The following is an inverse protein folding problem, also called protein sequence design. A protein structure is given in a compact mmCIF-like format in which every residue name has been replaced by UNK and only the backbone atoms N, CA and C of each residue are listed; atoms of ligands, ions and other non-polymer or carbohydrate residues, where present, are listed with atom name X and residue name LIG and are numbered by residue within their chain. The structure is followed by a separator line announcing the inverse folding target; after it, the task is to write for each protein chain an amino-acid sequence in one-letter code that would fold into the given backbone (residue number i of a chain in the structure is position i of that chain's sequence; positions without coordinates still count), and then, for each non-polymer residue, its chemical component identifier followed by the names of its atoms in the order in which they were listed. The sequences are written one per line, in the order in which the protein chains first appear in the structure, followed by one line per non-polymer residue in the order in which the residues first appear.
data_IF_558597026822
#
_entry.id   IF_558597026822
#
_cell.length_a   1.000
_cell.length_b   1.000
_cell.length_c   1.000
_cell.angle_alpha   90.00
_cell.angle_beta   90.00
_cell.angle_gamma   90.00
#
_symmetry.space_group_name_H-M   'P 1'
#
loop_
_entity.id
_entity.type
_entity.pdbx_description
1 polymer ?
#
# COMPACT_ATOMS: atom_id res chain seq x y z
N UNK A 1 -6.34 -12.23 -33.12
CA UNK A 1 -6.44 -12.59 -31.68
C UNK A 1 -7.15 -12.12 -30.70
N UNK A 2 -8.67 -12.83 -30.35
CA UNK A 2 -9.22 -12.04 -29.40
C UNK A 2 -8.88 -12.08 -27.96
N UNK A 3 -8.05 -11.09 -27.35
CA UNK A 3 -7.93 -11.47 -26.05
C UNK A 3 -8.99 -11.47 -24.90
N UNK A 4 -9.14 -12.39 -24.15
CA UNK A 4 -9.85 -13.01 -23.19
C UNK A 4 -10.68 -11.89 -22.41
N UNK A 5 -11.78 -11.49 -22.17
CA UNK A 5 -11.75 -10.56 -21.36
C UNK A 5 -11.40 -10.51 -19.64
N UNK A 6 -11.15 -12.10 -19.29
CA UNK A 6 -10.49 -12.14 -18.07
C UNK A 6 -9.42 -11.91 -17.79
N UNK A 7 -8.42 -10.62 -18.80
CA UNK A 7 -7.18 -10.40 -18.24
C UNK A 7 -7.62 -8.94 -18.24
N UNK A 8 -8.71 -8.16 -18.85
CA UNK A 8 -9.18 -6.55 -18.50
C UNK A 8 -10.18 -6.69 -17.04
N UNK A 9 -10.65 -7.24 -16.99
CA UNK A 9 -11.41 -7.64 -15.26
C UNK A 9 -10.27 -7.91 -14.13
N UNK A 10 -9.15 -8.34 -14.45
CA UNK A 10 -8.42 -7.93 -13.18
C UNK A 10 -7.14 -7.00 -13.52
N UNK A 11 -7.45 -6.21 -14.73
CA UNK A 11 -5.84 -4.85 -14.84
C UNK A 11 -7.15 -3.88 -14.03
N UNK A 12 -8.28 -3.76 -14.09
CA UNK A 12 -9.33 -2.83 -12.82
C UNK A 12 -8.75 -3.04 -11.78
N UNK A 13 -8.59 -3.91 -10.98
CA UNK A 13 -7.87 -4.24 -10.01
C UNK A 13 -6.87 -3.33 -9.39
N UNK A 14 -5.92 -2.87 -10.85
CA UNK A 14 -4.82 -2.38 -10.55
C UNK A 14 -5.01 -0.65 -10.94
N UNK A 15 -6.19 -0.24 -10.47
CA UNK A 15 -6.89 0.85 -11.01
C UNK A 15 -6.62 1.31 -9.48
N UNK A 16 -6.48 2.88 -9.29
CA UNK A 16 -5.70 3.11 -7.24
C UNK A 16 -7.01 3.39 -7.05
N UNK A 17 -8.82 3.95 -7.22
CA UNK A 17 -9.96 3.81 -6.94
C UNK A 17 -10.68 2.64 -6.67
N UNK A 18 -10.19 1.42 -7.43
CA UNK A 18 -10.14 -0.19 -6.95
C UNK A 18 -9.42 -0.50 -5.85
N UNK A 19 -8.11 -0.53 -5.85
CA UNK A 19 -7.11 -1.34 -4.81
C UNK A 19 -7.64 -0.74 -3.79
N UNK A 20 -7.77 0.51 -3.45
CA UNK A 20 -8.64 1.70 -2.29
C UNK A 20 -9.65 0.96 -1.57
N UNK A 21 -10.89 1.19 -2.81
CA UNK A 21 -11.95 0.46 -1.90
C UNK A 21 -11.74 -1.14 -1.81
N UNK A 22 -10.70 -1.75 -2.07
CA UNK A 22 -10.81 -3.66 -1.74
C UNK A 22 -9.99 -3.31 -0.21
N UNK A 23 -8.87 -2.27 -0.02
CA UNK A 23 -8.45 -2.81 1.16
C UNK A 23 -9.96 -1.92 2.22
N UNK A 24 -10.41 -0.90 1.84
CA UNK A 24 -11.33 -0.41 2.55
C UNK A 24 -12.28 -1.61 3.06
N UNK A 25 -13.16 -2.16 2.45
CA UNK A 25 -13.56 -3.10 2.33
C UNK A 25 -13.28 -4.34 3.23
N UNK A 26 -11.97 -4.62 3.16
CA UNK A 26 -11.04 -5.69 4.22
C UNK A 26 -10.96 -4.58 5.66
N UNK A 27 -10.85 -3.20 5.51
CA UNK A 27 -10.48 -2.66 6.82
C UNK A 27 -12.09 -3.02 7.78
N UNK A 28 -12.60 -2.56 7.03
CA UNK A 28 -14.48 -2.45 7.66
C UNK A 28 -14.71 -3.64 7.92
N UNK A 29 -14.38 -4.58 7.35
CA UNK A 29 -15.26 -6.42 7.68
C UNK A 29 -14.23 -6.69 8.49
N UNK A 30 -13.21 -6.68 8.87
CA UNK A 30 -12.30 -7.01 9.51
C UNK A 30 -11.67 -6.40 10.67
N UNK A 31 -11.49 -5.19 10.67
CA UNK A 31 -10.99 -4.50 11.43
C UNK A 31 -9.16 -4.54 11.60
N UNK A 32 -8.57 -5.07 10.73
CA UNK A 32 -7.24 -5.61 10.79
C UNK A 32 -6.40 -4.04 11.59
N UNK A 33 -5.44 -4.11 12.30
CA UNK A 33 -4.15 -3.48 12.50
C UNK A 33 -3.27 -2.77 11.33
N UNK A 34 -3.06 -3.91 10.34
CA UNK A 34 -1.86 -3.67 8.86
C UNK A 34 -2.84 -4.22 7.85
N UNK A 35 -2.87 -3.93 6.78
CA UNK A 35 -3.12 -4.65 5.59
C UNK A 35 -2.32 -4.01 4.16
N UNK A 36 -1.90 -4.64 3.73
CA UNK A 36 -1.29 -3.74 2.06
C UNK A 36 -1.24 -5.26 1.28
N UNK A 37 -1.25 -4.35 0.18
CA UNK A 37 -1.30 -4.72 -1.29
C UNK A 37 0.29 -4.65 -2.31
N UNK A 38 0.58 -5.72 -2.06
CA UNK A 38 1.76 -6.48 -2.59
C UNK A 38 2.31 -7.32 -3.21
N UNK A 39 3.57 -7.79 -3.27
CA UNK A 39 3.85 -8.76 -4.19
C UNK A 39 5.20 -9.79 -3.64
N UNK A 40 5.28 -10.62 -4.09
CA UNK A 40 6.77 -11.37 -3.17
C UNK A 40 8.03 -11.22 -3.52
N UNK A 41 7.86 -10.21 -4.25
CA UNK A 41 9.21 -9.52 -4.59
C UNK A 41 9.91 -8.50 -3.95
N UNK A 42 8.46 -7.45 -3.75
CA UNK A 42 8.38 -6.26 -3.02
C UNK A 42 8.86 -6.83 -1.41
N UNK A 43 8.28 -7.70 -1.42
CA UNK A 43 8.07 -8.42 0.23
C UNK A 43 9.69 -9.05 0.27
N UNK A 44 10.42 -9.24 -0.69
CA UNK A 44 11.77 -9.84 -0.62
C UNK A 44 12.47 -8.65 -0.78
N UNK A 45 12.41 -7.59 -1.21
CA UNK A 45 13.01 -5.83 -1.26
C UNK A 45 13.31 -5.42 -0.14
N UNK A 46 12.44 -5.69 0.79
CA UNK A 46 11.99 -5.04 2.13
C UNK A 46 12.65 -6.17 2.96
N UNK A 47 13.57 -7.48 2.74
CA UNK A 47 14.00 -8.43 3.73
C UNK A 47 15.83 -8.21 3.85
N UNK A 48 16.58 -7.01 3.35
CA UNK A 48 17.57 -7.32 3.32
C UNK A 48 18.37 -7.16 4.85
N UNK A 49 17.60 -6.56 5.70
CA UNK A 49 18.12 -6.65 6.65
C UNK A 49 17.28 -7.35 8.07
N UNK A 50 17.81 -8.39 8.33
CA UNK A 50 17.12 -9.26 9.75
C UNK A 50 16.61 -8.75 10.80
N UNK A 51 15.40 -9.01 11.40
CA UNK A 51 14.60 -10.04 11.39
C UNK A 51 13.51 -9.40 10.49
N UNK A 52 12.53 -11.06 9.61
CA UNK A 52 11.79 -10.81 9.06
C UNK A 52 10.80 -9.86 9.35
N UNK A 53 10.07 -8.94 8.32
CA UNK A 53 9.65 -7.71 8.58
C UNK A 53 7.78 -8.05 8.49
N UNK A 54 7.61 -7.70 10.17
CA UNK A 54 6.60 -8.40 10.63
C UNK A 54 5.26 -7.17 9.44
N UNK A 55 6.02 -6.25 9.27
CA UNK A 55 4.91 -5.30 8.57
C UNK A 55 5.47 -5.00 7.77
N UNK A 56 5.65 -5.60 6.29
CA UNK A 56 5.88 -5.24 4.66
C UNK A 56 5.18 -3.65 4.96
N UNK A 57 5.44 -3.30 3.58
CA UNK A 57 4.68 -2.37 2.67
C UNK A 57 4.88 -2.74 0.89
N UNK A 58 3.50 -1.64 0.63
CA UNK A 58 2.89 -2.46 -0.62
C UNK A 58 2.69 -1.04 -1.90
N UNK A 59 1.87 -1.32 -2.92
CA UNK A 59 1.60 -0.42 -3.37
C UNK A 59 0.32 0.61 -2.30
N UNK A 60 -0.53 -0.27 -1.90
CA UNK A 60 -1.51 0.66 -1.13
C UNK A 60 -1.19 -0.32 0.28
N UNK A 61 -1.09 0.64 1.49
CA UNK A 61 -0.86 0.16 2.72
C UNK A 61 -1.76 0.92 3.41
N UNK A 62 -2.09 0.32 4.75
CA UNK A 62 -3.55 0.40 5.57
C UNK A 62 -2.59 0.25 6.85
N UNK A 63 -2.55 1.05 7.82
CA UNK A 63 -2.07 1.16 8.95
C UNK A 63 -3.48 1.69 10.08
N UNK A 64 -3.55 0.91 11.35
CA UNK A 64 -4.28 1.06 12.23
C UNK A 64 -4.60 2.78 12.64
N UNK A 65 -3.42 3.19 12.51
CA UNK A 65 -2.97 5.04 13.31
C UNK A 65 -3.54 5.92 11.97
N UNK A 66 -3.56 7.05 12.12
CA UNK A 66 -4.17 7.95 11.15
C UNK A 66 -2.57 8.77 10.50
N UNK A 67 -2.56 8.36 9.06
CA UNK A 67 -1.17 8.56 8.35
C UNK A 67 -1.90 9.93 8.08
N UNK A 68 -0.85 11.21 7.88
CA UNK A 68 -0.92 12.63 7.45
C UNK A 68 -0.10 12.84 6.24
N UNK A 69 -0.38 13.80 5.44
CA UNK A 69 0.89 13.99 4.70
C UNK A 69 1.77 14.60 5.41
N UNK A 70 1.50 15.10 6.68
CA UNK A 70 2.77 15.78 7.69
C UNK A 70 3.50 14.51 7.74
N UNK A 71 3.71 13.38 8.77
CA UNK A 71 3.92 12.33 8.75
C UNK A 71 4.52 11.12 7.61
N UNK A 72 4.10 11.46 6.23
CA UNK A 72 4.50 10.62 5.14
C UNK A 72 4.22 11.77 4.07
N UNK A 73 5.35 12.76 4.06
CA UNK A 73 4.99 13.36 2.51
C UNK A 73 5.43 12.43 1.13
N UNK A 74 4.62 13.06 0.34
CA UNK A 74 5.10 12.76 -0.88
C UNK A 74 4.71 11.33 -1.20
N UNK A 75 3.76 10.49 0.13
CA UNK A 75 2.80 9.68 -0.56
C UNK A 75 0.81 9.47 0.20
N UNK A 76 1.06 10.29 0.29
CA UNK A 76 -0.35 10.77 0.84
C UNK A 76 -1.67 11.31 -0.09
N UNK A 77 -1.73 10.55 -1.22
CA UNK A 77 -3.64 10.83 -1.49
C UNK A 77 -4.75 10.13 -0.42
N UNK A 78 -4.84 10.94 0.43
CA UNK A 78 -5.50 11.03 1.54
C UNK A 78 -7.40 10.49 1.61
N UNK A 79 -7.31 9.02 1.13
CA UNK A 79 -8.42 8.45 0.97
C UNK A 79 -9.31 7.97 1.67
N UNK A 80 -9.75 8.89 2.89
CA UNK A 80 -11.20 8.92 3.73
C UNK A 80 -11.13 10.04 4.13
N UNK A 81 -12.74 10.85 3.72
CA UNK A 81 -12.85 12.36 4.78
C UNK A 81 -13.18 11.71 6.29
N UNK A 82 -12.30 12.11 6.46
CA UNK A 82 -11.92 11.95 8.46
C UNK A 82 -10.73 11.70 9.08
N UNK A 83 -10.02 10.42 8.54
CA UNK A 83 -9.27 9.99 8.96
C UNK A 83 -8.40 9.07 7.63
N UNK A 84 -7.11 9.41 7.73
CA UNK A 84 -6.85 8.82 6.40
C UNK A 84 -5.72 7.71 6.84
N UNK A 85 -5.91 6.57 6.65
CA UNK A 85 -5.31 5.22 7.20
C UNK A 85 -4.41 4.26 6.02
N UNK A 86 -5.27 4.95 5.06
CA UNK A 86 -4.48 4.42 3.77
C UNK A 86 -3.30 4.99 3.06
N UNK A 87 -2.00 4.89 2.65
CA UNK A 87 -0.94 5.43 2.12
C UNK A 87 -0.73 4.25 1.07
N UNK A 88 -0.81 5.33 0.14
CA UNK A 88 -0.03 4.81 -1.80
C UNK A 88 1.65 5.15 -2.09
N UNK A 89 2.37 4.32 -2.14
CA UNK A 89 3.62 4.51 -2.93
C UNK A 89 3.55 5.07 -3.65
N UNK A 90 2.95 5.10 -4.76
CA UNK A 90 2.74 6.11 -5.41
C UNK A 90 1.32 5.69 -6.84
N UNK A 91 0.72 6.56 -7.19
CA UNK A 91 -1.16 6.59 -7.43
C UNK A 91 -1.16 5.59 -8.87
N UNK A 92 0.39 5.27 -9.43
CA UNK A 92 -0.29 4.22 -10.18
C UNK A 92 0.41 3.34 -10.36
N UNK A 93 -0.53 1.88 -10.20
CA UNK A 93 0.77 0.80 -10.12
C UNK A 93 1.80 0.40 -10.94
N UNK A 94 1.29 0.79 -12.01
CA UNK A 94 2.80 0.41 -13.49
C UNK A 94 4.03 1.22 -13.30
N UNK A 95 3.81 2.12 -12.05
CA UNK A 95 5.02 2.87 -11.67
C UNK A 95 5.72 2.35 -10.24
N UNK A 96 4.62 1.79 -9.90
CA UNK A 96 5.62 0.73 -8.56
C UNK A 96 7.05 0.63 -8.68
N UNK A 97 7.99 1.13 -8.21
CA UNK A 97 9.25 0.14 -8.23
C UNK A 97 9.54 0.02 -6.75
N UNK A 98 11.08 -0.76 -6.45
CA UNK A 98 11.37 -1.35 -5.26
C UNK A 98 12.08 -0.04 -4.26
N UNK A 99 12.37 1.11 -5.77
CA UNK A 99 12.80 2.42 -4.56
C UNK A 99 11.51 2.86 -3.82
N UNK A 100 10.31 3.32 -4.55
CA UNK A 100 8.78 3.77 -3.86
C UNK A 100 8.80 2.72 -2.85
N UNK A 101 8.70 1.55 -2.61
CA UNK A 101 8.60 0.87 -1.87
C UNK A 101 9.27 0.69 -0.41
N UNK A 102 10.77 0.62 -0.64
CA UNK A 102 11.63 1.15 0.24
C UNK A 102 11.77 2.54 0.71
N UNK A 103 11.53 3.17 -0.41
CA UNK A 103 11.06 5.07 0.56
C UNK A 103 9.81 5.07 1.21
N UNK A 104 9.16 4.58 0.90
CA UNK A 104 7.43 4.72 1.35
C UNK A 104 8.14 3.85 3.17
N UNK A 105 8.46 2.91 2.67
CA UNK A 105 8.29 1.87 3.84
C UNK A 105 9.67 2.72 5.00
N UNK A 106 10.76 3.18 4.40
CA UNK A 106 11.71 4.11 5.13
C UNK A 106 11.11 5.16 6.02
N UNK A 107 10.19 6.03 5.30
CA UNK A 107 9.32 7.33 5.83
C UNK A 107 8.25 6.77 6.71
N UNK A 108 8.03 5.59 6.76
CA UNK A 108 6.92 5.41 7.93
C UNK A 108 7.64 4.74 9.42
N UNK A 109 8.71 4.23 8.85
CA UNK A 109 9.48 3.83 10.10
C UNK A 109 10.50 5.32 11.01
N UNK A 110 10.49 5.70 10.11
CA UNK A 110 10.93 7.55 10.41
C UNK A 110 9.79 8.22 11.59
N UNK A 111 8.81 7.77 10.79
CA UNK A 111 7.27 8.31 11.23
C UNK A 111 7.14 7.56 12.67
N UNK A 112 7.51 6.73 13.06
CA UNK A 112 7.29 5.87 13.87
C UNK A 112 5.88 5.17 13.89
N UNK A 113 5.35 4.98 12.36
CA UNK A 113 4.64 4.06 12.06
C UNK A 113 4.58 2.44 12.22
N UNK A 114 5.59 2.33 12.05
CA UNK A 114 6.07 0.84 11.83
C UNK A 114 7.26 0.51 12.13
N UNK A 115 7.17 -0.62 12.99
CA UNK A 115 8.45 -1.47 13.53
C UNK A 115 9.19 -2.65 12.96
#
# INVERSE_FOLDING_TARGET
MIGLPKYAEAAELYEQVNAVRVVSALIDTMGPSWVTWTTDHWRQAQQERKPAVVHAVGWVTYLGESVTAQNCPGHSDLFSPGDSRVVLAVQDYSTVTDETILDLRRTLIEAGMLH
#
